data_IF_258737220769
#
_entry.id   IF_258737220769
#
_cell.length_a   1.000
_cell.length_b   1.000
_cell.length_c   1.000
_cell.angle_alpha   90.00
_cell.angle_beta   90.00
_cell.angle_gamma   90.00
#
_symmetry.space_group_name_H-M   'P 1'
#
loop_
_entity.id
_entity.type
_entity.pdbx_description
1 polymer ?
#
# COMPACT_ATOMS: atom_id res chain seq x y z
N UNK A 1 2.02 18.26 4.30
CA UNK A 1 1.25 16.80 3.14
C UNK A 1 1.93 16.21 2.39
N UNK A 2 2.21 15.00 3.32
CA UNK A 2 2.80 13.70 2.55
C UNK A 2 1.78 13.07 1.06
N UNK A 3 3.08 12.53 -0.14
CA UNK A 3 2.37 11.54 -0.54
C UNK A 3 2.70 10.21 -0.38
N UNK A 4 2.47 9.21 -0.74
CA UNK A 4 2.97 7.96 -1.50
C UNK A 4 1.71 7.44 -1.98
N UNK A 5 1.96 5.64 -1.94
CA UNK A 5 1.48 4.71 -2.39
C UNK A 5 0.87 3.32 -1.47
N UNK A 6 -0.07 3.15 -2.30
CA UNK A 6 -0.31 2.03 -1.23
C UNK A 6 -0.90 0.90 -2.50
N UNK A 7 -0.77 -0.59 -1.95
CA UNK A 7 -0.72 -1.10 -2.86
C UNK A 7 -1.77 -2.53 -2.13
N UNK A 8 -2.94 -2.99 -3.20
CA UNK A 8 -4.13 -3.57 -3.18
C UNK A 8 -4.10 -4.81 -3.23
N UNK A 9 -4.64 -6.12 -3.21
CA UNK A 9 -4.75 -7.00 -3.96
C UNK A 9 -6.29 -7.36 -3.99
N UNK A 10 -6.68 -7.26 -4.95
CA UNK A 10 -8.15 -7.36 -5.21
C UNK A 10 -8.45 -8.61 -5.15
N UNK A 11 -7.88 -9.46 -5.34
CA UNK A 11 -8.83 -11.35 -4.49
C UNK A 11 -9.04 -10.93 -3.53
N UNK A 12 -7.77 -10.89 -2.48
CA UNK A 12 -8.45 -10.12 -1.08
C UNK A 12 -8.88 -9.39 -0.44
N UNK A 13 -8.70 -8.57 -1.06
CA UNK A 13 -9.15 -6.95 -0.72
C UNK A 13 -8.56 -6.60 0.26
N UNK A 14 -7.21 -6.96 0.78
CA UNK A 14 -6.24 -6.74 1.58
C UNK A 14 -5.38 -5.63 0.78
N UNK A 15 -4.71 -4.61 1.83
CA UNK A 15 -3.63 -4.29 1.42
C UNK A 15 -2.21 -4.50 1.90
N UNK A 16 -1.33 -4.35 1.04
CA UNK A 16 -0.13 -4.76 1.39
C UNK A 16 0.78 -4.02 2.66
N UNK A 17 1.59 -4.70 3.53
CA UNK A 17 1.80 -4.09 4.87
C UNK A 17 3.14 -4.51 5.51
N UNK A 18 4.25 -4.07 5.94
CA UNK A 18 5.37 -4.38 6.80
C UNK A 18 4.13 -5.03 8.21
N UNK A 19 5.02 -6.39 8.26
CA UNK A 19 3.95 -7.24 9.04
C UNK A 19 5.26 -8.21 9.91
N UNK A 20 5.88 -7.78 10.92
CA UNK A 20 7.27 -8.94 11.73
C UNK A 20 8.23 -8.51 11.41
N UNK A 21 8.72 -7.95 10.32
CA UNK A 21 9.93 -7.62 9.26
C UNK A 21 9.72 -8.41 7.82
N UNK A 22 8.66 -8.78 7.68
CA UNK A 22 8.33 -9.51 6.31
C UNK A 22 7.02 -8.42 5.68
N UNK A 23 6.95 -9.00 4.09
CA UNK A 23 5.47 -8.80 3.60
C UNK A 23 4.60 -9.09 4.22
N UNK A 24 3.44 -8.30 4.24
CA UNK A 24 1.95 -8.85 4.87
C UNK A 24 0.76 -8.53 4.08
N UNK A 25 -0.42 -8.94 4.64
CA UNK A 25 -1.54 -8.21 4.31
C UNK A 25 -2.55 -7.92 5.41
N UNK A 26 -2.73 -6.61 5.42
CA UNK A 26 -3.85 -5.83 6.01
C UNK A 26 -4.95 -5.77 6.00
N UNK A 27 -6.30 -5.72 6.18
CA UNK A 27 -7.35 -5.22 5.38
C UNK A 27 -7.81 -4.05 5.61
N UNK A 28 -6.97 -3.09 6.06
CA UNK A 28 -7.39 -1.81 6.98
C UNK A 28 -6.72 -0.87 6.31
N UNK A 29 -6.82 -0.01 5.30
CA UNK A 29 -6.14 1.26 4.73
C UNK A 29 -5.32 1.80 5.62
N UNK A 30 -5.69 2.02 6.99
CA UNK A 30 -5.06 2.76 7.81
C UNK A 30 -3.59 2.09 8.52
N UNK A 31 -3.77 0.80 8.75
CA UNK A 31 -2.77 -0.22 8.51
C UNK A 31 -1.58 -0.34 7.46
N UNK A 32 -2.12 -0.05 6.34
CA UNK A 32 -1.25 -0.04 5.28
C UNK A 32 0.03 0.28 5.43
N UNK A 33 1.11 -0.71 4.33
CA UNK A 33 2.53 0.10 4.03
C UNK A 33 2.31 1.12 2.86
N UNK A 34 3.15 2.13 3.61
CA UNK A 34 3.33 3.43 2.13
C UNK A 34 4.91 3.18 1.35
N UNK A 35 4.33 2.97 0.15
CA UNK A 35 5.53 3.30 -0.27
C UNK A 35 5.52 4.75 -1.15
N UNK A 36 7.26 5.46 -1.22
CA UNK A 36 7.40 6.57 -1.46
C UNK A 36 7.20 7.04 -3.25
N UNK A 37 7.37 5.71 -3.55
CA UNK A 37 7.71 5.62 -4.63
C UNK A 37 6.64 4.50 -5.75
N UNK A 38 6.39 5.39 -6.80
CA UNK A 38 5.22 4.60 -7.48
C UNK A 38 5.95 3.15 -8.26
N UNK A 39 6.90 3.47 -8.69
CA UNK A 39 7.29 2.00 -9.37
C UNK A 39 7.66 0.71 -8.58
N UNK A 40 8.59 1.19 -7.41
CA UNK A 40 8.49 0.26 -6.00
C UNK A 40 7.07 -0.28 -5.69
N UNK A 41 6.48 0.57 -5.75
CA UNK A 41 4.67 -0.06 -5.11
C UNK A 41 4.02 -0.53 -6.55
N UNK A 42 4.55 -0.28 -7.85
CA UNK A 42 4.27 -1.44 -8.88
C UNK A 42 4.74 -2.96 -9.31
N UNK A 43 6.71 -2.79 -8.24
CA UNK A 43 7.18 -4.10 -8.62
C UNK A 43 6.58 -4.98 -7.19
N UNK A 44 6.17 -3.82 -6.10
CA UNK A 44 5.98 -4.81 -4.51
C UNK A 44 4.57 -5.43 -5.73
N UNK A 45 3.29 -4.92 -6.12
CA UNK A 45 1.84 -5.72 -6.63
C UNK A 45 2.70 -6.54 -7.36
N UNK A 46 3.06 -6.47 -8.39
CA UNK A 46 3.78 -7.90 -9.29
C UNK A 46 4.02 -8.86 -8.31
N UNK A 47 5.12 -8.60 -7.42
CA UNK A 47 5.91 -9.63 -6.49
C UNK A 47 5.06 -10.48 -5.64
N UNK A 48 4.15 -9.89 -5.08
CA UNK A 48 3.33 -10.41 -3.90
C UNK A 48 1.73 -10.34 -4.10
N UNK A 49 1.32 -9.67 -5.08
CA UNK A 49 -0.39 -9.83 -5.97
C UNK A 49 -0.42 -10.45 -6.82
N UNK A 50 0.56 -11.19 -7.76
CA UNK A 50 0.82 -11.72 -8.57
C UNK A 50 0.40 -10.64 -9.86
N UNK A 51 0.15 -9.46 -9.80
CA UNK A 51 -0.41 -8.95 -10.89
C UNK A 51 -1.80 -8.16 -10.76
N UNK A 52 -2.53 -8.86 -9.84
CA UNK A 52 -4.11 -8.69 -9.51
C UNK A 52 -3.95 -7.94 -8.91
N UNK A 53 -3.57 -6.84 -8.73
CA UNK A 53 -3.75 -5.92 -7.36
C UNK A 53 -4.12 -4.22 -8.14
N UNK A 54 -4.29 -3.24 -7.65
CA UNK A 54 -4.16 -2.06 -7.78
C UNK A 54 -3.44 -1.04 -6.86
N UNK A 55 -2.42 -0.09 -7.33
CA UNK A 55 -1.55 0.47 -6.70
C UNK A 55 -2.88 1.95 -6.68
N UNK A 56 -2.34 2.53 -5.62
CA UNK A 56 -3.70 4.08 -4.94
C UNK A 56 -2.30 4.93 -4.91
N UNK A 57 -2.56 6.22 -5.45
CA UNK A 57 -1.36 7.32 -4.95
C UNK A 57 -2.47 8.26 -3.76
N UNK A 58 -1.68 8.48 -2.89
CA UNK A 58 -1.99 8.93 -1.61
C UNK A 58 -1.59 10.12 -0.95
N UNK A 59 -2.18 10.75 -0.69
CA UNK A 59 -2.20 12.29 -0.05
C UNK A 59 -3.02 12.14 1.50
N UNK A 60 -1.89 12.56 2.25
CA UNK A 60 -2.19 12.52 4.08
C UNK A 60 -1.64 13.55 4.56
N UNK A 61 -1.97 13.69 5.79
CA UNK A 61 -1.30 14.65 6.63
C UNK A 61 -0.07 14.05 7.01
N UNK A 62 0.77 15.42 7.42
CA UNK A 62 2.55 14.98 7.84
C UNK A 62 2.74 14.17 8.79
N UNK A 63 1.76 13.56 9.43
CA UNK A 63 2.00 12.84 10.91
C UNK A 63 1.15 11.41 10.00
N UNK A 64 0.57 11.03 9.01
CA UNK A 64 -0.29 10.02 8.24
C UNK A 64 -1.12 9.78 8.62
N UNK A 65 -1.96 10.95 9.91
CA UNK A 65 -3.08 10.62 11.00
C UNK A 65 -4.16 10.72 9.92
N UNK A 66 -4.36 11.00 8.63
CA UNK A 66 -5.33 10.91 7.69
C UNK A 66 -5.16 10.81 6.03
N UNK A 67 -5.28 10.32 5.47
CA UNK A 67 -5.19 9.96 4.02
C UNK A 67 -6.63 9.81 3.12
N UNK A 68 -5.94 10.16 2.03
CA UNK A 68 -7.06 9.78 0.80
C UNK A 68 -6.36 8.83 -0.32
N UNK A 69 -7.00 8.27 -0.92
CA UNK A 69 -6.59 7.61 -2.34
C UNK A 69 -7.37 8.82 -2.96
#
# INVERSE_FOLDING_TARGET
>A
MKRGYVVQDLETSCFLAPIDGDVGFVRELGSAGIFYDAEEAEEALVDHCGGLGSVYAMVCNDDWSFCRA
#
